data_IF_579834440732
#
_entry.id   IF_579834440732
#
_cell.length_a   1.000
_cell.length_b   1.000
_cell.length_c   1.000
_cell.angle_alpha   90.00
_cell.angle_beta   90.00
_cell.angle_gamma   90.00
#
_symmetry.space_group_name_H-M   'P 1'
#
loop_
_entity.id
_entity.type
_entity.pdbx_description
1 polymer ?
#
# COMPACT_ATOMS: atom_id res chain seq x y z
N UNK A 1 -6.71 -30.89 -3.69
CA UNK A 1 -5.89 -31.00 -2.33
C UNK A 1 -6.41 -29.44 -1.69
N UNK A 2 -6.85 -29.93 -0.14
CA UNK A 2 -7.22 -28.63 0.94
C UNK A 2 -6.37 -27.91 0.51
N UNK A 3 -5.04 -27.86 0.52
CA UNK A 3 -4.38 -27.02 0.65
C UNK A 3 -3.55 -26.36 -0.45
N UNK A 4 -4.45 -26.42 -1.46
CA UNK A 4 -4.28 -25.88 -2.83
C UNK A 4 -4.88 -24.23 -2.43
N UNK A 5 -5.62 -23.80 -1.46
CA UNK A 5 -6.58 -22.95 -1.61
C UNK A 5 -5.40 -21.52 -1.24
N UNK A 6 -4.08 -21.92 -0.33
CA UNK A 6 -3.43 -21.48 0.09
C UNK A 6 -2.32 -20.87 -0.55
N UNK A 7 -2.19 -20.83 -1.91
CA UNK A 7 -1.25 -20.80 -2.74
C UNK A 7 -1.11 -19.09 -2.80
N UNK A 8 -1.90 -18.28 -2.48
CA UNK A 8 -1.99 -17.21 -2.72
C UNK A 8 -1.09 -16.70 -1.72
N UNK A 9 -1.44 -17.15 -0.30
CA UNK A 9 -0.84 -16.44 0.93
C UNK A 9 0.35 -15.82 1.03
N UNK A 10 1.45 -16.46 0.33
CA UNK A 10 2.50 -15.91 0.42
C UNK A 10 3.37 -15.00 -0.79
N UNK A 11 2.26 -14.84 -1.66
CA UNK A 11 2.09 -13.34 -2.74
C UNK A 11 2.41 -12.32 -1.93
N UNK A 12 2.24 -11.79 -1.13
CA UNK A 12 1.58 -10.58 -0.10
C UNK A 12 3.16 -10.10 0.11
N UNK A 13 3.33 -8.52 0.12
CA UNK A 13 4.45 -7.71 1.09
C UNK A 13 3.85 -6.78 1.86
N UNK A 14 4.19 -7.02 2.86
CA UNK A 14 3.61 -5.97 3.90
C UNK A 14 4.62 -4.58 3.49
N UNK A 15 3.91 -3.68 3.19
CA UNK A 15 5.28 -2.49 2.93
C UNK A 15 5.57 -1.83 4.43
N UNK A 16 4.86 -1.63 5.28
CA UNK A 16 5.07 -0.60 6.45
C UNK A 16 5.92 -1.61 7.04
N UNK A 17 5.69 -2.94 6.85
CA UNK A 17 6.41 -3.61 8.41
C UNK A 17 8.56 -3.61 7.56
N UNK A 18 8.06 -4.44 6.20
CA UNK A 18 9.26 -3.79 5.40
C UNK A 18 10.34 -2.78 5.66
N UNK A 19 9.50 -1.54 4.91
CA UNK A 19 10.62 -0.33 5.08
C UNK A 19 10.62 0.06 6.64
N UNK A 20 9.89 -0.69 7.40
CA UNK A 20 10.01 -0.39 8.83
C UNK A 20 11.46 -0.70 9.58
N UNK A 21 11.83 -2.30 8.84
CA UNK A 21 13.04 -2.70 8.92
C UNK A 21 14.33 -2.18 8.70
N UNK A 22 13.69 -1.81 7.37
CA UNK A 22 14.61 -0.66 6.35
C UNK A 22 15.02 0.12 6.78
N UNK A 23 14.18 0.79 7.81
CA UNK A 23 14.64 2.24 8.63
C UNK A 23 15.29 2.07 9.66
N UNK A 24 15.50 1.05 10.13
CA UNK A 24 16.32 0.71 11.62
C UNK A 24 18.02 0.60 10.75
N UNK A 25 18.11 0.79 9.80
CA UNK A 25 19.42 1.11 9.30
C UNK A 25 19.75 2.27 9.11
N UNK A 26 19.02 3.44 9.30
CA UNK A 26 19.20 4.74 9.50
C UNK A 26 19.17 5.42 7.88
N UNK A 27 20.58 6.19 8.04
CA UNK A 27 20.75 7.24 6.72
C UNK A 27 21.79 6.43 5.78
N UNK A 28 22.18 5.11 6.16
CA UNK A 28 23.12 4.33 5.58
C UNK A 28 22.33 3.83 4.18
N UNK A 29 21.03 3.41 4.34
CA UNK A 29 20.13 3.03 3.53
C UNK A 29 20.37 4.09 1.97
N UNK A 30 20.80 3.57 0.93
CA UNK A 30 20.06 4.40 -0.57
C UNK A 30 18.70 4.50 -0.26
N UNK A 31 18.47 6.19 -1.28
CA UNK A 31 16.95 6.01 -1.51
C UNK A 31 16.40 5.06 -2.77
N UNK A 32 17.17 4.49 -3.47
CA UNK A 32 17.17 3.90 -4.66
C UNK A 32 16.44 2.70 -3.68
N UNK A 33 17.18 1.89 -2.70
CA UNK A 33 16.82 0.72 -2.19
C UNK A 33 15.06 0.85 -1.88
N UNK A 34 15.17 2.20 -1.17
CA UNK A 34 13.71 2.10 -0.47
C UNK A 34 12.51 2.03 -1.37
N UNK A 35 13.04 2.72 -2.75
CA UNK A 35 12.00 3.34 -3.93
C UNK A 35 11.97 2.04 -4.36
N UNK A 36 12.74 1.08 -4.93
CA UNK A 36 12.95 -0.25 -5.39
C UNK A 36 11.61 -1.24 -4.49
N UNK A 37 12.22 -1.32 -3.37
CA UNK A 37 10.92 -2.01 -2.40
C UNK A 37 9.60 -1.79 -2.63
N UNK A 38 9.67 -0.33 -2.31
CA UNK A 38 8.37 -0.16 -2.63
C UNK A 38 7.62 -0.06 -3.46
N UNK A 39 8.01 0.29 -4.78
CA UNK A 39 7.24 -0.19 -6.10
C UNK A 39 7.17 -1.62 -6.47
N UNK A 40 8.32 -2.82 -5.66
CA UNK A 40 8.25 -3.55 -5.67
C UNK A 40 6.78 -4.26 -4.80
N UNK A 41 6.70 -3.88 -4.03
CA UNK A 41 5.57 -3.89 -2.77
C UNK A 41 4.32 -3.94 -3.48
N UNK A 42 4.14 -2.64 -4.06
CA UNK A 42 2.86 -2.04 -4.41
C UNK A 42 2.59 -2.99 -6.14
N UNK A 43 3.21 -3.18 -6.47
CA UNK A 43 2.96 -4.20 -8.05
C UNK A 43 2.22 -5.44 -7.18
N UNK A 44 3.42 -6.09 -6.42
CA UNK A 44 2.82 -7.19 -5.79
C UNK A 44 1.32 -7.25 -5.12
N UNK A 45 1.08 -6.20 -4.03
CA UNK A 45 -0.55 -6.25 -3.43
C UNK A 45 -1.36 -6.02 -4.82
N UNK A 46 -0.63 -5.51 -5.73
CA UNK A 46 -1.86 -5.42 -6.51
C UNK A 46 -2.02 -6.93 -7.29
N UNK A 47 -0.90 -7.66 -7.60
CA UNK A 47 -0.72 -8.86 -8.02
C UNK A 47 -1.71 -9.84 -7.29
N UNK A 48 -1.67 -9.70 -5.72
CA UNK A 48 -2.26 -10.37 -4.58
C UNK A 48 -4.10 -9.98 -4.88
N UNK A 49 -4.23 -8.96 -4.34
CA UNK A 49 -6.07 -8.17 -4.82
C UNK A 49 -6.65 -8.87 -6.09
N UNK A 50 -5.59 -8.95 -7.31
CA UNK A 50 -6.11 -9.56 -8.61
C UNK A 50 -6.21 -11.18 -8.75
N UNK A 51 -5.16 -12.02 -7.71
CA UNK A 51 -5.69 -13.33 -7.47
C UNK A 51 -6.60 -13.10 -6.32
N UNK A 52 -6.65 -12.76 -5.46
CA UNK A 52 -8.70 -13.04 -5.07
C UNK A 52 -9.45 -12.69 -5.68
N UNK A 53 -9.68 -11.73 -6.66
CA UNK A 53 -10.34 -11.44 -7.63
C UNK A 53 -10.86 -12.82 -8.11
N UNK A 54 -9.70 -13.08 -8.79
CA UNK A 54 -10.37 -14.42 -9.73
C UNK A 54 -10.51 -15.42 -9.24
N UNK A 55 -10.07 -15.99 -7.70
CA UNK A 55 -10.17 -17.01 -7.11
C UNK A 55 -10.91 -17.19 -5.80
N UNK A 56 -11.13 -16.33 -5.34
CA UNK A 56 -12.02 -16.22 -4.00
C UNK A 56 -13.16 -15.06 -4.24
N UNK A 57 -13.70 -14.91 -5.68
CA UNK A 57 -15.10 -14.21 -5.35
C UNK A 57 -16.00 -15.34 -5.89
N UNK A 58 -16.98 -15.16 -5.03
CA UNK A 58 -18.52 -16.03 -4.99
C UNK A 58 -19.20 -15.79 -6.48
N UNK A 59 -20.52 -16.09 -5.86
CA UNK A 59 -21.69 -15.59 -7.05
C UNK A 59 -21.90 -14.67 -7.62
N UNK A 60 -21.08 -14.20 -9.05
CA UNK A 60 -21.19 -12.46 -9.06
C UNK A 60 -22.52 -12.28 -9.58
N UNK A 61 -22.77 -11.18 -9.26
CA UNK A 61 -23.96 -10.10 -9.30
C UNK A 61 -24.03 -8.90 -9.76
N UNK A 62 -24.00 -8.87 -11.83
CA UNK A 62 -23.44 -8.08 -12.35
C UNK A 62 -24.26 -7.02 -12.31
N UNK A 63 -25.45 -7.12 -11.91
CA UNK A 63 -26.32 -5.64 -11.41
C UNK A 63 -25.41 -4.67 -10.74
N UNK A 64 -25.01 -4.79 -9.79
CA UNK A 64 -24.08 -4.47 -9.13
C UNK A 64 -22.90 -3.55 -9.61
N UNK A 65 -22.32 -4.41 -10.55
CA UNK A 65 -20.94 -4.13 -10.81
C UNK A 65 -21.51 -2.70 -12.35
N UNK A 66 -22.35 -3.25 -13.17
CA UNK A 66 -22.88 -2.39 -13.78
C UNK A 66 -23.00 -1.02 -13.33
N UNK A 67 -23.50 -0.95 -11.86
CA UNK A 67 -23.99 0.18 -11.50
C UNK A 67 -22.81 1.05 -10.95
N UNK A 68 -21.73 0.24 -10.47
CA UNK A 68 -20.41 0.86 -9.91
C UNK A 68 -19.24 0.85 -11.20
N UNK A 69 -19.43 0.86 -12.08
CA UNK A 69 -18.84 1.20 -13.70
C UNK A 69 -19.15 1.96 -14.03
N UNK A 70 -20.95 2.60 -13.51
CA UNK A 70 -21.25 3.97 -13.97
C UNK A 70 -20.91 4.69 -13.04
N UNK A 71 -20.34 4.53 -11.85
CA UNK A 71 -20.18 5.56 -10.59
C UNK A 71 -18.41 6.21 -10.96
N UNK A 72 -17.87 4.67 -11.63
CA UNK A 72 -16.05 5.36 -11.79
C UNK A 72 -16.40 5.81 -13.24
N UNK A 73 -17.33 5.67 -14.31
CA UNK A 73 -17.15 6.55 -15.56
C UNK A 73 -17.60 8.23 -14.86
N UNK A 74 -18.63 7.99 -14.04
CA UNK A 74 -19.19 9.34 -14.02
C UNK A 74 -18.16 10.10 -12.95
N UNK A 75 -17.30 9.33 -11.97
CA UNK A 75 -16.10 10.09 -11.38
C UNK A 75 -15.15 10.58 -11.82
N UNK A 76 -14.43 9.87 -12.79
CA UNK A 76 -13.47 10.08 -14.10
C UNK A 76 -13.87 11.37 -14.87
N UNK A 77 -15.54 11.23 -15.36
CA UNK A 77 -15.59 12.63 -16.03
C UNK A 77 -15.70 13.87 -15.17
N UNK A 78 -16.35 13.64 -14.11
CA UNK A 78 -16.09 14.64 -12.92
C UNK A 78 -15.04 15.06 -12.67
N UNK A 79 -13.99 14.45 -12.66
CA UNK A 79 -12.37 14.39 -12.46
C UNK A 79 -11.71 15.30 -13.39
N UNK A 80 -12.12 14.67 -14.41
CA UNK A 80 -11.64 15.88 -15.73
C UNK A 80 -11.84 17.09 -15.44
N UNK A 81 -12.95 16.81 -15.64
CA UNK A 81 -13.62 18.33 -15.46
C UNK A 81 -13.32 19.29 -14.60
N UNK A 82 -12.86 18.63 -13.31
CA UNK A 82 -11.97 19.49 -12.49
C UNK A 82 -12.70 19.49 -10.90
N UNK A 83 -13.02 18.79 -10.46
CA UNK A 83 -13.45 18.89 -9.17
C UNK A 83 -12.40 18.40 -8.28
N UNK A 84 -11.80 19.17 -7.50
CA UNK A 84 -10.84 18.46 -6.59
C UNK A 84 -11.12 18.49 -4.99
N UNK A 85 -12.06 18.24 -4.84
CA UNK A 85 -12.86 17.56 -3.46
C UNK A 85 -12.39 16.59 -3.55
N UNK A 86 -11.69 15.97 -2.42
CA UNK A 86 -11.05 14.87 -1.95
C UNK A 86 -12.29 14.36 -1.47
N UNK A 87 -13.56 14.59 -0.38
CA UNK A 87 -14.61 14.01 0.57
C UNK A 87 -15.27 13.60 -0.78
N UNK A 88 -16.00 13.99 -1.82
CA UNK A 88 -16.69 14.22 -2.83
C UNK A 88 -16.20 12.43 -3.35
N UNK A 89 -14.94 12.39 -3.72
CA UNK A 89 -14.12 11.28 -4.32
C UNK A 89 -14.41 10.21 -2.91
N UNK A 90 -14.00 10.22 -2.06
CA UNK A 90 -14.21 9.03 -0.34
C UNK A 90 -15.50 8.95 -0.68
N UNK A 91 -16.64 9.48 -0.73
CA UNK A 91 -17.91 9.51 -0.28
C UNK A 91 -18.67 8.82 -1.58
N UNK A 92 -18.05 8.78 -2.54
CA UNK A 92 -18.73 8.04 -3.76
C UNK A 92 -17.89 6.65 -3.97
N UNK A 93 -16.68 6.86 -3.76
CA UNK A 93 -16.10 5.14 -3.10
C UNK A 93 -16.09 4.50 -2.49
N UNK A 94 -16.76 4.87 -1.31
CA UNK A 94 -17.76 3.76 -0.51
C UNK A 94 -19.07 3.49 -1.01
N UNK A 95 -19.43 4.05 -1.27
CA UNK A 95 -20.96 3.75 -2.34
C UNK A 95 -20.27 2.54 -3.18
N UNK A 96 -19.14 3.08 -3.86
CA UNK A 96 -18.78 1.89 -5.11
C UNK A 96 -18.77 0.58 -4.39
N UNK A 97 -17.68 0.86 -3.04
CA UNK A 97 -17.02 -0.14 -2.31
C UNK A 97 -18.39 -1.08 -1.79
N UNK A 98 -19.66 -0.26 -1.54
CA UNK A 98 -20.96 -1.33 -1.22
C UNK A 98 -21.42 -2.26 -2.00
N UNK A 99 -21.44 -1.32 -3.11
CA UNK A 99 -21.93 -2.21 -4.38
C UNK A 99 -21.06 -3.69 -5.05
N UNK A 100 -19.59 -3.41 -4.74
CA UNK A 100 -18.25 -4.50 -5.09
C UNK A 100 -18.78 -5.42 -4.35
N UNK A 101 -19.28 -5.01 -2.62
CA UNK A 101 -19.60 -5.84 -1.48
C UNK A 101 -20.45 -6.89 -2.18
N UNK A 102 -21.48 -5.92 -2.85
CA UNK A 102 -23.05 -6.58 -2.59
C UNK A 102 -23.17 -7.76 -4.10
N UNK A 103 -21.94 -7.58 -5.38
CA UNK A 103 -21.92 -8.15 -6.32
C UNK A 103 -20.98 -9.13 -5.71
N UNK A 104 -20.76 -9.63 -4.55
CA UNK A 104 -20.07 -10.87 -4.42
C UNK A 104 -18.30 -10.83 -5.26
N UNK A 105 -17.97 -9.98 -5.79
CA UNK A 105 -16.90 -9.91 -5.83
C UNK A 105 -15.99 -8.75 -4.73
N UNK A 106 -14.74 -9.28 -3.86
CA UNK A 106 -13.91 -8.98 -3.02
C UNK A 106 -13.82 -7.23 -3.05
N UNK A 107 -13.99 -6.23 -2.20
CA UNK A 107 -14.65 -5.24 -2.38
C UNK A 107 -13.08 -4.48 -2.59
N UNK A 108 -11.97 -4.76 -1.95
CA UNK A 108 -10.66 -4.06 -1.81
C UNK A 108 -10.34 -3.56 -3.19
N UNK A 109 -10.93 -4.34 -3.98
CA UNK A 109 -10.38 -4.05 -5.52
C UNK A 109 -10.76 -2.66 -5.77
N UNK A 110 -12.65 -2.25 -5.24
CA UNK A 110 -12.86 -1.33 -5.43
C UNK A 110 -11.87 0.05 -5.10
N UNK A 111 -11.10 0.10 -4.00
CA UNK A 111 -9.76 0.70 -3.36
C UNK A 111 -9.14 1.28 -4.91
N UNK A 112 -8.51 -0.23 -5.64
CA UNK A 112 -7.59 -0.03 -6.39
C UNK A 112 -7.87 0.62 -7.45
N UNK A 113 -8.82 0.25 -8.11
CA UNK A 113 -9.62 1.19 -8.98
C UNK A 113 -10.09 2.46 -9.01
N UNK A 114 -10.72 2.80 -7.72
CA UNK A 114 -10.73 4.47 -7.13
C UNK A 114 -9.22 4.75 -7.53
N UNK A 115 -8.42 4.80 -6.77
CA UNK A 115 -7.58 5.21 -7.20
C UNK A 115 -6.92 5.78 -8.25
N UNK A 116 -7.13 4.57 -9.48
CA UNK A 116 -7.04 5.25 -10.54
C UNK A 116 -7.68 5.99 -11.53
N UNK A 117 -8.91 5.96 -10.68
CA UNK A 117 -10.14 7.13 -11.47
C UNK A 117 -9.74 8.41 -10.97
N UNK A 118 -9.27 8.48 -9.56
CA UNK A 118 -8.49 10.04 -9.27
C UNK A 118 -7.53 10.80 -9.65
N UNK A 119 -7.50 11.92 -9.95
CA UNK A 119 -6.94 12.67 -10.69
C UNK A 119 -5.61 12.63 -10.11
N UNK A 120 -4.14 12.22 -10.08
CA UNK A 120 -3.01 12.54 -10.22
C UNK A 120 -2.26 13.61 -10.37
N UNK A 121 -2.67 14.21 -11.51
CA UNK A 121 -1.61 15.15 -12.11
C UNK A 121 -2.34 16.66 -11.17
N UNK A 122 -1.84 17.62 -10.95
CA UNK A 122 -2.13 18.93 -10.23
C UNK A 122 -2.61 19.70 -11.47
N UNK A 123 -3.57 20.66 -11.31
CA UNK A 123 -4.31 21.32 -11.96
C UNK A 123 -3.75 22.75 -12.15
N UNK A 124 -2.61 23.46 -11.64
CA UNK A 124 -1.81 24.46 -11.89
C UNK A 124 -0.71 23.92 -12.20
N UNK A 125 -0.05 24.82 -13.37
CA UNK A 125 1.38 24.99 -13.51
C UNK A 125 1.86 25.37 -12.00
N UNK A 126 3.21 24.74 -11.77
CA UNK A 126 4.05 25.30 -10.54
C UNK A 126 4.22 26.70 -10.72
N UNK A 127 5.06 26.83 -11.49
CA UNK A 127 5.39 28.29 -12.05
C UNK A 127 4.67 29.14 -11.94
N UNK A 128 3.48 29.44 -12.07
CA UNK A 128 2.49 30.30 -12.18
C UNK A 128 1.66 29.97 -10.61
N UNK A 129 1.99 29.07 -10.16
CA UNK A 129 1.46 28.94 -8.57
C UNK A 129 3.10 29.89 -7.62
N UNK A 130 3.66 29.67 -8.04
CA UNK A 130 5.08 30.44 -7.40
C UNK A 130 4.65 31.76 -7.47
N UNK A 131 4.48 32.41 -8.49
CA UNK A 131 4.29 33.45 -8.90
C UNK A 131 3.20 34.25 -8.14
N UNK A 132 2.39 33.31 -8.47
CA UNK A 132 0.45 33.87 -7.08
C UNK A 132 0.87 34.14 -5.83
N UNK A 133 2.20 33.30 -5.38
CA UNK A 133 1.95 33.36 -4.32
C UNK A 133 3.00 34.18 -3.81
N UNK A 134 4.02 35.12 -4.60
CA UNK A 134 5.08 35.73 -4.51
C UNK A 134 4.81 36.81 -4.67
N UNK A 135 3.21 37.23 -5.37
CA UNK A 135 2.57 38.14 -5.80
C UNK A 135 1.52 38.68 -4.27
N UNK A 136 1.22 37.65 -3.88
CA UNK A 136 0.59 37.41 -2.31
C UNK A 136 1.00 38.01 -1.32
N UNK A 137 2.51 37.16 -1.50
CA UNK A 137 3.02 37.87 -0.22
C UNK A 137 3.87 39.27 -0.39
N UNK A 138 4.01 39.30 -1.66
CA UNK A 138 4.80 40.80 -1.80
C UNK A 138 3.78 41.47 -1.33
N UNK A 139 1.57 41.45 -1.64
CA UNK A 139 1.30 42.29 -0.71
C UNK A 139 0.86 41.95 0.65
N UNK A 140 1.34 41.09 1.12
CA UNK A 140 0.74 40.60 2.73
C UNK A 140 0.78 42.24 3.52
N UNK A 141 -0.26 42.60 4.28
CA UNK A 141 -0.27 43.96 4.85
C UNK A 141 1.07 43.78 6.03
N UNK A 142 1.79 44.89 6.37
CA UNK A 142 3.08 44.62 7.34
C UNK A 142 2.21 44.91 8.33
N UNK A 143 2.82 43.87 9.61
CA UNK A 143 2.56 43.52 11.34
C UNK A 143 2.54 44.64 11.80
N UNK A 144 1.73 45.76 11.46
CA UNK A 144 1.88 46.53 13.04
C UNK A 144 1.74 46.04 14.42
N UNK A 145 2.74 46.26 14.99
CA UNK A 145 2.73 46.15 16.18
C UNK A 145 2.82 44.05 16.25
N UNK A 146 2.85 44.14 18.10
CA UNK A 146 2.89 43.05 18.43
C UNK A 146 1.94 42.20 18.76
N UNK A 147 0.93 42.43 18.18
CA UNK A 147 -0.77 41.84 18.16
C UNK A 147 -0.48 40.44 17.56
N UNK A 148 -0.48 39.07 18.59
CA UNK A 148 -0.79 37.95 18.04
C UNK A 148 -2.14 37.68 17.50
N UNK A 149 -3.28 38.57 17.42
CA UNK A 149 -4.53 38.21 16.38
C UNK A 149 -3.72 38.97 14.79
N UNK A 150 -3.95 38.01 13.97
CA UNK A 150 -4.34 38.32 12.46
C UNK A 150 -5.43 39.48 12.07
N UNK A 151 -5.51 40.35 11.39
CA UNK A 151 -6.61 40.59 10.62
C UNK A 151 -7.69 40.13 9.65
N UNK A 152 -8.59 40.71 9.68
CA UNK A 152 -9.25 39.91 8.53
C UNK A 152 -8.84 39.65 7.25
N UNK A 153 -7.93 40.65 6.65
CA UNK A 153 -7.23 40.78 5.46
C UNK A 153 -5.88 39.81 5.29
N UNK A 154 -5.35 40.33 6.75
CA UNK A 154 -4.10 38.84 6.54
C UNK A 154 -4.53 37.44 6.77
N UNK A 155 -5.43 37.02 7.44
CA UNK A 155 -6.88 36.02 7.17
C UNK A 155 -7.15 35.41 5.61
N UNK A 156 -7.44 36.89 4.32
CA UNK A 156 -7.57 36.29 3.64
C UNK A 156 -6.22 36.22 2.84
N UNK A 157 -5.95 36.47 2.98
CA UNK A 157 -4.30 36.78 2.26
C UNK A 157 -3.72 35.63 2.19
N UNK A 158 -3.84 34.62 3.39
CA UNK A 158 -3.41 33.18 3.85
C UNK A 158 -4.20 32.43 3.29
N UNK A 159 -5.55 32.36 3.59
CA UNK A 159 -6.73 31.32 2.72
C UNK A 159 -6.53 31.64 1.48
N UNK A 160 -5.58 32.50 0.40
CA UNK A 160 -5.66 32.82 -0.88
C UNK A 160 -4.38 31.76 -1.46
N UNK A 161 -3.48 31.95 -0.64
CA UNK A 161 -1.96 31.57 0.02
C UNK A 161 -2.72 29.70 -0.08
N UNK A 162 -3.49 29.17 0.68
CA UNK A 162 -4.11 28.12 1.45
C UNK A 162 -4.62 27.05 -0.11
N UNK A 163 -5.93 28.00 -0.49
CA UNK A 163 -6.40 27.96 -1.67
C UNK A 163 -5.40 27.44 -2.65
N UNK A 164 -4.45 28.37 -2.82
CA UNK A 164 -3.22 28.04 -4.23
C UNK A 164 -2.71 26.80 -3.85
N UNK A 165 -2.30 26.64 -2.79
CA UNK A 165 -1.13 25.00 -2.76
C UNK A 165 -2.05 23.84 -2.73
N UNK A 166 -3.58 23.79 -2.32
CA UNK A 166 -4.32 22.75 -2.55
C UNK A 166 -4.39 22.67 -4.29
N UNK A 167 -4.88 23.42 -5.13
CA UNK A 167 -4.85 23.40 -6.57
C UNK A 167 -3.30 22.62 -7.17
N UNK A 168 -2.27 22.96 -6.25
CA UNK A 168 -1.10 22.74 -6.56
C UNK A 168 -0.80 21.25 -6.57
N UNK A 169 -1.59 20.95 -5.25
CA UNK A 169 -1.35 19.23 -4.75
C UNK A 169 -2.29 18.69 -5.74
N UNK A 170 -2.07 17.86 -6.52
CA UNK A 170 -2.99 16.55 -6.58
C UNK A 170 -3.81 16.39 -5.91
N UNK A 171 -5.38 15.71 -5.96
CA UNK A 171 -5.95 15.25 -5.18
C UNK A 171 -5.97 13.62 -4.36
N UNK A 172 -5.68 12.79 -5.66
CA UNK A 172 -4.89 11.63 -4.87
C UNK A 172 -3.31 11.90 -3.96
N UNK A 173 -2.48 12.61 -4.29
CA UNK A 173 -1.45 12.80 -3.08
C UNK A 173 -1.81 13.72 -2.04
N UNK A 174 -3.26 14.75 -2.21
CA UNK A 174 -3.78 14.92 -0.90
C UNK A 174 -4.44 13.95 -0.30
N UNK A 175 -5.19 13.19 -0.70
CA UNK A 175 -5.92 12.23 -0.22
C UNK A 175 -4.85 10.99 0.13
N UNK A 176 -3.88 11.20 -0.40
CA UNK A 176 -2.60 9.80 0.46
C UNK A 176 -1.97 10.24 1.54
N UNK A 177 -1.56 11.34 1.71
CA UNK A 177 -1.01 12.59 2.75
C UNK A 177 -1.79 12.58 4.19
N UNK A 178 -3.25 12.69 3.98
CA UNK A 178 -4.47 12.96 4.65
C UNK A 178 -4.36 11.61 5.06
N UNK A 179 -4.45 10.23 4.52
CA UNK A 179 -4.49 8.75 5.15
C UNK A 179 -3.55 8.55 5.65
N UNK A 180 -2.41 8.75 5.37
CA UNK A 180 -1.11 8.26 5.88
C UNK A 180 -1.01 8.03 7.16
N UNK A 181 -1.15 8.72 7.78
CA UNK A 181 -1.16 9.22 9.34
C UNK A 181 -2.17 7.83 9.90
N UNK A 182 -3.86 8.09 9.43
CA UNK A 182 -4.66 7.00 10.13
C UNK A 182 -4.49 5.94 10.07
N UNK A 183 -4.04 5.47 8.65
CA UNK A 183 -3.63 4.40 7.99
C UNK A 183 -2.69 3.17 8.91
N UNK A 184 -1.29 4.04 8.85
CA UNK A 184 -0.29 3.56 9.68
C UNK A 184 -0.48 3.28 11.25
N UNK A 185 -1.21 4.50 11.83
CA UNK A 185 -1.43 4.36 13.17
C UNK A 185 -2.44 3.68 13.46
N UNK A 186 -3.86 3.70 13.23
CA UNK A 186 -4.78 3.33 13.53
C UNK A 186 -4.91 2.30 13.05
N UNK A 187 -5.70 1.98 11.49
CA UNK A 187 -6.02 1.02 10.67
C UNK A 187 -4.82 -0.20 10.73
N UNK A 188 -3.79 -0.18 10.52
CA UNK A 188 -2.65 -1.45 10.39
C UNK A 188 -2.63 -2.04 11.72
N UNK A 189 -2.04 -1.30 12.64
CA UNK A 189 -1.71 -1.99 14.42
C UNK A 189 -3.59 -2.55 14.34
N UNK A 190 -4.68 -2.24 14.05
CA UNK A 190 -5.69 -2.63 14.62
C UNK A 190 -6.68 -3.67 13.43
N UNK A 191 -5.53 -4.08 12.19
CA UNK A 191 -5.87 -4.49 11.24
C UNK A 191 -5.17 -5.87 11.74
N UNK A 192 -3.69 -5.85 11.75
CA UNK A 192 -2.81 -6.61 12.35
C UNK A 192 -3.34 -7.48 13.83
N UNK A 193 -3.57 -6.69 14.62
CA UNK A 193 -4.45 -7.35 15.86
C UNK A 193 -5.73 -8.56 15.56
N UNK A 194 -6.63 -8.15 14.98
CA UNK A 194 -7.64 -8.90 14.50
C UNK A 194 -7.64 -9.89 13.62
N UNK A 195 -6.42 -10.03 13.01
CA UNK A 195 -6.06 -10.77 11.87
C UNK A 195 -4.82 -12.24 12.53
N UNK A 196 -4.30 -11.28 13.31
CA UNK A 196 -2.70 -11.92 13.89
C UNK A 196 -2.95 -13.66 15.00
N UNK A 197 -4.31 -13.49 15.08
CA UNK A 197 -4.70 -14.30 16.57
C UNK A 197 -4.35 -15.85 15.91
N UNK A 198 -3.47 -16.84 16.68
CA UNK A 198 -2.80 -17.79 16.64
C UNK A 198 -3.18 -18.51 17.64
N UNK A 199 -4.25 -19.68 17.84
CA UNK A 199 -4.53 -20.13 18.63
C UNK A 199 -3.00 -21.27 19.50
N UNK A 200 -3.04 -21.16 20.44
CA UNK A 200 -1.77 -22.13 20.88
C UNK A 200 -2.69 -23.11 21.68
N UNK A 201 -3.44 -23.59 22.02
CA UNK A 201 -4.18 -24.35 23.29
C UNK A 201 -5.13 -25.56 22.08
N UNK A 202 -5.37 -25.80 20.91
CA UNK A 202 -6.38 -26.14 20.54
C UNK A 202 -5.91 -27.46 19.51
N UNK A 203 -5.04 -28.48 20.51
CA UNK A 203 -4.41 -29.96 19.98
C UNK A 203 -4.30 -30.05 18.68
N UNK A 204 -3.96 -29.66 17.60
CA UNK A 204 -3.77 -29.01 16.61
C UNK A 204 -2.45 -28.45 15.88
N UNK A 205 -1.66 -29.70 15.34
CA UNK A 205 -0.53 -29.19 14.95
C UNK A 205 -0.27 -27.90 14.53
N UNK A 206 0.83 -26.73 15.67
CA UNK A 206 1.06 -25.75 14.92
C UNK A 206 1.82 -25.56 13.40
N UNK A 207 2.97 -26.88 13.37
CA UNK A 207 3.63 -26.95 12.13
C UNK A 207 3.30 -28.26 11.58
N UNK A 208 2.88 -28.28 10.59
CA UNK A 208 2.24 -28.78 9.57
C UNK A 208 2.94 -28.19 8.05
N UNK A 209 2.24 -29.28 7.00
CA UNK A 209 2.64 -29.10 5.35
C UNK A 209 2.84 -27.30 5.34
N UNK A 210 1.05 -26.92 5.47
CA UNK A 210 1.07 -25.40 5.15
C UNK A 210 1.77 -25.05 5.89
N UNK A 211 2.41 -24.79 7.23
CA UNK A 211 3.28 -23.91 7.58
C UNK A 211 4.75 -23.52 6.92
N UNK A 212 5.39 -25.04 6.50
CA UNK A 212 6.59 -25.69 6.11
C UNK A 212 6.18 -24.46 4.73
N UNK A 213 5.00 -24.43 4.26
CA UNK A 213 4.77 -24.51 2.55
C UNK A 213 5.08 -22.54 2.53
N UNK A 214 4.09 -22.02 3.34
CA UNK A 214 4.31 -20.79 3.51
C UNK A 214 4.79 -19.64 3.95
N UNK A 215 6.25 -20.38 4.96
CA UNK A 215 7.45 -19.94 5.28
C UNK A 215 8.32 -20.22 4.63
N UNK A 216 8.35 -21.14 3.73
CA UNK A 216 9.53 -21.12 2.70
C UNK A 216 9.20 -20.36 1.61
N UNK A 217 7.72 -20.61 1.47
CA UNK A 217 7.38 -19.36 0.23
C UNK A 217 7.95 -17.93 0.35
N UNK A 218 7.56 -17.32 1.36
CA UNK A 218 8.06 -16.37 1.67
C UNK A 218 9.25 -15.57 2.09
N UNK A 219 10.26 -16.84 2.44
CA UNK A 219 11.42 -16.86 2.84
C UNK A 219 12.20 -16.94 1.49
N UNK A 220 12.03 -18.05 0.86
CA UNK A 220 12.88 -18.56 -0.33
C UNK A 220 12.27 -18.51 -1.72
N UNK A 221 11.01 -18.47 -1.80
CA UNK A 221 10.20 -18.57 -2.81
C UNK A 221 10.24 -16.44 -3.29
N UNK A 222 9.88 -15.74 -2.45
CA UNK A 222 10.00 -14.38 -2.21
C UNK A 222 11.61 -13.91 -2.76
N UNK A 223 12.75 -14.30 -2.47
CA UNK A 223 14.10 -14.14 -2.22
C UNK A 223 14.63 -14.16 -3.85
N UNK A 224 14.19 -15.51 -4.14
CA UNK A 224 14.70 -16.56 -5.26
C UNK A 224 13.72 -15.46 -6.46
N UNK A 225 12.24 -15.27 -6.54
CA UNK A 225 11.50 -14.54 -7.25
C UNK A 225 12.42 -13.44 -7.70
N UNK A 226 12.13 -12.26 -6.78
CA UNK A 226 12.58 -11.20 -6.81
C UNK A 226 14.34 -11.09 -7.05
N UNK A 227 15.32 -11.52 -6.93
CA UNK A 227 16.17 -11.68 -6.78
C UNK A 227 16.59 -12.09 -8.37
N UNK A 228 16.14 -12.78 -8.84
CA UNK A 228 15.99 -13.57 -9.93
C UNK A 228 15.57 -12.73 -11.42
N UNK A 229 14.31 -12.26 -11.04
CA UNK A 229 13.75 -11.49 -12.06
C UNK A 229 14.24 -10.12 -12.18
N UNK A 230 15.09 -9.56 -10.92
CA UNK A 230 15.75 -8.06 -10.39
C UNK A 230 17.25 -8.59 -11.71
N UNK A 231 17.72 -9.50 -11.20
CA UNK A 231 18.99 -9.92 -12.18
C UNK A 231 18.38 -9.84 -13.39
N UNK A 232 17.64 -10.89 -14.22
CA UNK A 232 17.21 -11.22 -15.71
C UNK A 232 16.94 -10.14 -16.37
N UNK A 233 16.45 -8.88 -15.39
CA UNK A 233 15.80 -7.10 -15.87
C UNK A 233 17.15 -6.35 -16.31
N UNK A 234 18.27 -6.39 -15.25
CA UNK A 234 19.19 -6.55 -15.31
C UNK A 234 20.20 -6.60 -16.71
N UNK A 235 20.26 -7.74 -16.91
CA UNK A 235 21.07 -8.57 -17.68
C UNK A 235 20.82 -8.51 -19.03
N UNK A 236 19.52 -7.89 -19.15
CA UNK A 236 18.58 -7.91 -20.48
C UNK A 236 18.46 -6.47 -21.20
N UNK A 237 18.99 -5.78 -20.17
CA UNK A 237 19.40 -4.36 -20.21
C UNK A 237 17.77 -3.64 -20.35
N UNK A 238 17.11 -4.48 -20.19
CA UNK A 238 15.35 -3.63 -19.86
C UNK A 238 15.89 -2.31 -19.03
N UNK A 239 16.36 -2.42 -17.83
CA UNK A 239 16.59 -1.49 -16.89
C UNK A 239 18.03 -1.45 -16.43
N UNK A 240 18.79 -0.26 -16.57
CA UNK A 240 20.25 -0.20 -15.63
C UNK A 240 19.60 -0.61 -14.00
N UNK A 241 21.13 -1.37 -13.45
CA UNK A 241 20.93 -0.79 -12.36
C UNK A 241 20.70 0.06 -11.37
N UNK A 242 20.26 0.59 -10.57
CA UNK A 242 20.16 1.95 -9.51
C UNK A 242 20.93 2.40 -8.89
N UNK A 243 21.49 3.86 -9.21
CA UNK A 243 22.06 4.29 -8.73
C UNK A 243 22.55 4.01 -6.82
N UNK A 244 23.77 3.41 -6.75
CA UNK A 244 23.61 3.15 -5.17
C UNK A 244 23.51 1.80 -4.72
N UNK A 245 22.56 0.91 -5.90
CA UNK A 245 22.05 -0.77 -5.66
C UNK A 245 23.65 -1.46 -5.82
N UNK A 246 23.64 -2.37 -5.30
CA UNK A 246 24.54 -3.54 -5.20
C UNK A 246 24.32 -4.72 -5.43
N UNK A 247 24.70 -6.44 -6.15
CA UNK A 247 23.84 -6.96 -5.91
C UNK A 247 23.64 -7.54 -4.48
N UNK A 248 24.72 -7.49 -3.50
CA UNK A 248 24.88 -7.62 -2.07
C UNK A 248 23.39 -7.35 -0.97
N UNK A 249 23.25 -5.57 -1.74
CA UNK A 249 22.16 -5.15 -0.96
C UNK A 249 20.81 -5.37 -1.63
N UNK A 250 20.76 -5.77 -3.09
CA UNK A 250 20.07 -6.35 -3.44
C UNK A 250 19.13 -7.17 -2.91
N UNK A 251 20.43 -8.16 -2.63
CA UNK A 251 19.87 -9.56 -1.62
C UNK A 251 19.38 -9.48 -0.60
N UNK A 252 19.43 -8.41 0.23
CA UNK A 252 18.81 -7.98 1.83
C UNK A 252 17.33 -7.37 1.51
N UNK A 253 17.22 -6.63 0.29
CA UNK A 253 15.88 -6.03 -0.25
C UNK A 253 15.00 -7.13 -0.42
N UNK A 254 15.32 -8.15 -0.96
CA UNK A 254 14.44 -8.90 -1.55
C UNK A 254 14.17 -10.22 -0.42
N UNK A 255 15.21 -10.60 0.24
CA UNK A 255 14.54 -11.11 1.87
C UNK A 255 13.41 -9.95 2.46
N UNK A 256 13.88 -8.74 2.72
CA UNK A 256 12.72 -8.07 3.14
C UNK A 256 11.03 -8.07 2.31
N UNK A 257 11.27 -8.84 1.04
CA UNK A 257 10.47 -8.33 0.48
C UNK A 257 9.34 -9.56 0.72
N UNK A 258 10.13 -10.88 1.80
CA UNK A 258 9.45 -11.84 2.36
C UNK A 258 8.74 -11.46 3.73
N UNK A 259 8.37 -10.49 3.89
CA UNK A 259 7.94 -10.23 5.11
C UNK A 259 6.00 -9.66 4.66
N UNK A 260 5.22 -10.89 4.60
CA UNK A 260 4.14 -10.76 4.18
C UNK A 260 3.27 -10.41 5.35
N UNK A 261 3.77 -10.58 6.35
CA UNK A 261 2.51 -10.12 7.37
C UNK A 261 0.97 -9.60 7.80
N UNK A 262 0.44 -8.44 7.54
CA UNK A 262 -0.47 -8.33 7.70
C UNK A 262 -1.15 -9.26 6.15
N UNK A 263 -0.95 -8.81 5.37
CA UNK A 263 -1.83 -9.03 4.24
C UNK A 263 -1.95 -10.77 3.94
N UNK A 264 -0.56 -11.20 3.95
CA UNK A 264 -0.85 -12.85 3.92
C UNK A 264 -1.34 -13.73 5.50
N UNK A 265 -1.59 -13.04 6.59
CA UNK A 265 -2.74 -13.23 7.46
C UNK A 265 -3.96 -13.20 6.67
N UNK A 266 -4.42 -11.72 6.48
CA UNK A 266 -5.51 -11.30 5.45
C UNK A 266 -5.68 -12.62 4.70
N UNK A 267 -4.84 -12.94 3.53
CA UNK A 267 -5.28 -14.11 2.48
C UNK A 267 -5.80 -15.25 3.12
N UNK A 268 -4.77 -15.70 4.32
CA UNK A 268 -5.26 -16.64 4.73
C UNK A 268 -6.43 -17.17 5.71
N UNK A 269 -6.83 -16.02 6.37
CA UNK A 269 -8.43 -15.72 7.05
C UNK A 269 -8.62 -16.58 5.38
N UNK A 270 -9.18 -15.57 4.50
CA UNK A 270 -9.96 -15.47 3.42
C UNK A 270 -9.60 -16.87 2.42
N UNK A 271 -8.61 -17.82 2.69
CA UNK A 271 -8.39 -19.21 1.68
C UNK A 271 -8.58 -20.20 3.00
N UNK A 272 -9.16 -20.60 4.07
CA UNK A 272 -8.89 -21.23 5.13
C UNK A 272 -10.34 -21.00 5.98
N UNK A 273 -10.49 -19.31 6.30
CA UNK A 273 -11.99 -19.31 7.17
C UNK A 273 -11.92 -19.89 8.04
N UNK A 274 -13.59 -20.26 8.40
CA UNK A 274 -13.75 -20.99 9.62
C UNK A 274 -14.22 -22.28 8.97
N UNK A 275 -14.17 -22.63 8.01
CA UNK A 275 -14.06 -24.29 7.33
C UNK A 275 -13.12 -25.22 7.81
N UNK A 276 -11.69 -24.57 7.88
CA UNK A 276 -10.66 -25.18 8.09
C UNK A 276 -9.75 -24.36 8.92
N UNK A 277 -9.70 -24.33 10.29
CA UNK A 277 -9.67 -24.18 11.48
C UNK A 277 -8.09 -24.40 11.71
N UNK A 278 -7.63 -25.27 11.49
CA UNK A 278 -6.38 -26.36 11.38
C UNK A 278 -5.29 -25.59 10.45
N UNK A 279 -6.08 -25.78 9.08
CA UNK A 279 -4.89 -25.51 8.18
C UNK A 279 -5.08 -23.13 8.41
N UNK A 280 -5.72 -22.64 8.92
CA UNK A 280 -5.78 -21.55 8.87
C UNK A 280 -4.55 -21.48 10.15
N UNK A 281 -4.57 -22.14 11.35
CA UNK A 281 -3.93 -21.60 12.38
C UNK A 281 -2.28 -22.08 12.06
N UNK A 282 -2.23 -23.15 11.35
CA UNK A 282 -0.72 -23.37 10.35
C UNK A 282 -0.54 -22.19 9.50
N UNK A 283 -1.47 -21.80 8.44
CA UNK A 283 -1.47 -20.97 7.84
C UNK A 283 -0.55 -19.74 8.78
N UNK A 284 -1.26 -19.06 9.40
CA UNK A 284 -0.53 -18.38 10.39
C UNK A 284 0.77 -17.74 11.32
N UNK A 285 0.59 -19.59 11.76
CA UNK A 285 2.32 -19.56 11.91
C UNK A 285 3.36 -19.30 11.06
N UNK A 286 2.80 -20.23 10.14
CA UNK A 286 3.70 -20.33 8.75
C UNK A 286 4.22 -18.76 8.50
N UNK A 287 3.20 -17.88 8.30
CA UNK A 287 3.24 -16.29 8.12
C UNK A 287 4.05 -15.54 9.40
N UNK A 288 4.04 -15.64 10.02
CA UNK A 288 4.57 -15.37 11.42
C UNK A 288 6.02 -15.63 11.36
N UNK A 289 6.31 -16.77 11.41
CA UNK A 289 7.64 -17.71 11.34
C UNK A 289 8.43 -17.28 9.92
N UNK A 290 7.81 -17.10 8.79
CA UNK A 290 8.01 -16.75 7.45
C UNK A 290 8.51 -14.95 7.33
N UNK A 291 7.92 -14.22 7.75
CA UNK A 291 7.90 -13.06 8.36
C UNK A 291 8.75 -13.03 9.10
N UNK A 292 9.21 -13.55 10.33
CA UNK A 292 10.14 -13.06 11.15
C UNK A 292 11.78 -13.43 10.37
N UNK A 293 11.74 -14.59 10.34
CA UNK A 293 12.65 -15.12 9.61
C UNK A 293 13.17 -13.85 8.04
N UNK A 294 12.33 -13.65 7.29
CA UNK A 294 12.46 -12.88 6.69
C UNK A 294 12.91 -11.60 7.03
N UNK A 295 12.64 -10.96 8.04
CA UNK A 295 12.92 -9.47 8.34
C UNK A 295 14.75 -9.78 8.69
N UNK A 296 14.72 -10.84 9.51
CA UNK A 296 15.94 -11.08 10.85
C UNK A 296 17.27 -10.90 9.50
N UNK A 297 16.98 -12.06 8.36
CA UNK A 297 17.58 -12.12 7.50
C UNK A 297 17.94 -10.83 6.61
N UNK A 298 17.14 -9.88 6.17
CA UNK A 298 16.93 -9.48 5.56
C UNK A 298 18.05 -7.79 5.95
N UNK A 299 17.41 -7.48 7.37
CA UNK A 299 18.32 -6.99 8.40
C UNK A 299 19.74 -6.76 8.19
N UNK A 300 20.28 -8.25 8.15
CA UNK A 300 21.32 -8.59 8.56
C UNK A 300 22.58 -8.79 7.29
N UNK A 301 22.04 -8.85 6.24
CA UNK A 301 22.17 -8.95 4.94
C UNK A 301 22.62 -7.40 4.58
N UNK A 302 21.53 -6.75 5.16
CA UNK A 302 21.31 -5.34 4.71
C UNK A 302 22.98 -4.52 5.71
N UNK A 303 22.90 -4.76 6.49
CA UNK A 303 23.63 -4.39 7.37
C UNK A 303 24.97 -4.49 7.53
N UNK A 304 25.19 -5.81 6.74
CA UNK A 304 26.42 -5.77 6.39
C UNK A 304 27.06 -5.74 4.71
N UNK A 305 26.12 -5.84 4.15
CA UNK A 305 26.46 -4.78 3.14
C UNK A 305 26.07 -3.37 2.36
N UNK A 306 26.06 -2.70 3.58
CA UNK A 306 25.27 -1.14 3.47
C UNK A 306 27.00 -0.77 4.87
#
# INVERSE_FOLDING_TARGET
SEGGHGLAIPMATDIAFSLGVLSLLGSRVPLSLKIFLTAFAVVDDIGGILVIALFYSSHVAYGYLLVAILFYILLYFIGKYGTTNKVFFLVIGVIIWYLFLQSGIHSTISGVILAFVIPAKPRLNVGKYIEKIRHTIAGFPAMQSESIVLTNEQIAKLKEVESASDRVISPLQSLEDNLHGTVNYLILPLFAFVNAGVVFSGGGELVGAVSIAVAAGLLLGKFIGIYFFTWLAIKTRLTPMPLGMTWKNLSGVALLGGIGFTVSLFIANLSFGVDYPVLLNQAKFGVLTGTVLSGLLGYVVLRISL
#
